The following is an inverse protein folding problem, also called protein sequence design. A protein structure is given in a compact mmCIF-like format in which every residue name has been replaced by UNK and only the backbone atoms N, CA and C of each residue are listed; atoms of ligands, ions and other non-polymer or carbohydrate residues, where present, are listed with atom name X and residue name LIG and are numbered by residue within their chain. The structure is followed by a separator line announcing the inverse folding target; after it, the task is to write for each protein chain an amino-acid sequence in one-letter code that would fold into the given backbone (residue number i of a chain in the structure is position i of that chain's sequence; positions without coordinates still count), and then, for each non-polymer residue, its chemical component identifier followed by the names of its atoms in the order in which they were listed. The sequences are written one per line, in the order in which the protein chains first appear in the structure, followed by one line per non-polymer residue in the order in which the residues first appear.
data_IF_149796071405
#
_entry.id   IF_149796071405
#
_cell.length_a   1.000
_cell.length_b   1.000
_cell.length_c   1.000
_cell.angle_alpha   90.00
_cell.angle_beta   90.00
_cell.angle_gamma   90.00
#
_symmetry.space_group_name_H-M   'P 1'
#
loop_
_entity.id
_entity.type
_entity.pdbx_description
1 polymer ?
#
# COMPACT_ATOMS: atom_id res chain seq x y z
N UNK A 1 -17.84 -5.21 -10.32
CA UNK A 1 -17.23 -4.12 -10.76
C UNK A 1 -15.68 -4.15 -11.03
N UNK A 2 -15.79 -3.61 -12.89
CA UNK A 2 -14.32 -3.56 -13.27
C UNK A 2 -13.44 -2.31 -12.89
N UNK A 3 -12.38 -2.70 -12.81
CA UNK A 3 -10.54 -1.44 -12.62
C UNK A 3 -11.37 -0.21 -13.06
N UNK A 4 -11.52 -0.46 -14.65
CA UNK A 4 -12.07 1.25 -15.09
C UNK A 4 -12.94 1.99 -14.77
N UNK A 5 -13.90 1.20 -14.22
CA UNK A 5 -14.90 1.91 -14.03
C UNK A 5 -15.37 2.28 -12.27
N UNK A 6 -14.82 1.84 -11.67
CA UNK A 6 -14.76 1.67 -10.23
C UNK A 6 -14.88 3.14 -9.83
N UNK A 7 -14.26 3.64 -10.09
CA UNK A 7 -14.59 5.43 -9.39
C UNK A 7 -16.02 5.81 -9.94
N UNK A 8 -16.73 5.44 -10.81
CA UNK A 8 -18.09 6.22 -11.48
C UNK A 8 -18.84 5.13 -10.72
N UNK A 9 -18.80 4.20 -9.98
CA UNK A 9 -20.01 3.64 -9.83
C UNK A 9 -19.42 3.60 -8.01
N UNK A 10 -18.61 4.41 -7.19
CA UNK A 10 -18.81 4.85 -6.45
C UNK A 10 -20.06 6.04 -6.41
N UNK A 11 -20.29 6.55 -4.75
CA UNK A 11 -21.30 6.95 -4.48
C UNK A 11 -20.79 8.62 -3.95
N UNK A 12 -21.70 9.52 -3.98
CA UNK A 12 -20.72 10.73 -3.66
C UNK A 12 -19.93 11.28 -2.22
N UNK A 13 -19.83 10.71 -1.14
CA UNK A 13 -19.54 10.27 -0.33
C UNK A 13 -18.79 9.13 0.08
N UNK A 14 -18.14 8.28 -1.03
CA UNK A 14 -17.51 7.56 -1.26
C UNK A 14 -16.37 8.25 -2.10
N UNK A 15 -16.97 9.05 -2.80
CA UNK A 15 -16.21 9.56 -4.17
C UNK A 15 -15.03 10.81 -3.06
N UNK A 16 -15.64 11.56 -2.07
CA UNK A 16 -15.45 12.03 -1.84
C UNK A 16 -13.99 11.56 -0.69
N UNK A 17 -14.33 10.58 -0.15
CA UNK A 17 -13.21 9.71 0.95
C UNK A 17 -12.10 9.28 0.34
N UNK A 18 -12.10 8.85 -1.00
CA UNK A 18 -12.13 8.26 -2.06
C UNK A 18 -10.39 9.12 -2.36
N UNK A 19 -11.24 10.45 -2.86
CA UNK A 19 -10.25 11.44 -3.24
C UNK A 19 -9.43 11.93 -1.96
N UNK A 20 -9.99 12.02 -0.98
CA UNK A 20 -9.32 12.98 0.58
C UNK A 20 -8.04 11.82 0.50
N UNK A 21 -8.44 10.44 0.14
CA UNK A 21 -7.01 9.61 0.63
C UNK A 21 -6.39 9.88 -0.85
N UNK A 22 -6.57 9.50 -1.87
CA UNK A 22 -5.77 9.49 -2.95
C UNK A 22 -5.13 10.57 -2.80
N UNK A 23 -5.85 12.34 -2.83
CA UNK A 23 -4.87 13.55 -2.66
C UNK A 23 -3.66 13.50 -1.86
N UNK A 24 -4.32 12.75 -0.71
CA UNK A 24 -3.30 13.19 0.52
C UNK A 24 -3.32 14.72 0.95
N UNK A 25 -4.97 15.08 0.44
CA UNK A 25 -4.84 16.82 0.97
C UNK A 25 -4.92 16.65 2.92
N UNK A 26 -3.73 17.53 3.30
CA UNK A 26 -3.38 17.36 4.12
C UNK A 26 -3.30 16.93 5.32
N UNK A 27 -2.47 15.89 4.44
CA UNK A 27 -1.77 15.23 5.02
C UNK A 27 -2.61 13.61 5.31
N UNK A 28 -3.90 13.40 5.07
CA UNK A 28 -4.98 12.82 5.44
C UNK A 28 -4.30 11.26 5.45
N UNK A 29 -3.84 10.80 4.60
CA UNK A 29 -3.82 9.11 4.74
C UNK A 29 -2.64 8.87 5.31
N UNK A 30 -1.91 9.97 5.73
CA UNK A 30 -0.41 9.69 6.69
C UNK A 30 -1.03 9.80 8.21
N UNK A 31 -2.30 10.72 8.71
CA UNK A 31 -2.33 10.82 9.67
C UNK A 31 -3.82 9.65 9.60
N UNK A 32 -4.16 9.40 8.73
CA UNK A 32 -5.20 7.65 8.97
C UNK A 32 -4.22 6.73 9.33
N UNK A 33 -3.38 6.67 8.55
CA UNK A 33 -3.07 5.57 8.79
C UNK A 33 -1.98 5.19 10.37
N UNK A 34 -1.22 6.48 10.73
CA UNK A 34 -0.55 6.79 12.12
C UNK A 34 -1.65 6.49 13.05
N UNK A 35 -2.95 6.81 12.97
CA UNK A 35 -3.94 6.70 14.25
C UNK A 35 -4.34 5.42 14.05
N UNK A 36 -4.84 4.31 12.69
CA UNK A 36 -5.06 3.42 13.13
C UNK A 36 -3.94 2.24 13.17
N UNK A 37 -2.47 2.88 13.13
CA UNK A 37 -1.01 1.73 13.39
C UNK A 37 -1.34 2.25 15.24
N UNK A 38 -1.92 3.08 15.40
CA UNK A 38 -1.60 3.93 17.17
C UNK A 38 -2.75 3.12 17.88
N UNK A 39 -3.58 3.10 16.94
CA UNK A 39 -5.20 2.64 17.64
C UNK A 39 -5.62 3.50 18.08
N UNK A 40 -5.86 5.05 17.55
CA UNK A 40 -6.15 6.63 18.28
C UNK A 40 -7.26 7.15 17.26
N UNK A 41 -7.61 6.69 16.43
CA UNK A 41 -8.71 7.23 15.36
C UNK A 41 -9.64 8.41 15.87
N UNK A 42 -10.04 9.33 15.90
CA UNK A 42 -10.62 10.23 15.89
C UNK A 42 -12.39 9.89 15.57
N UNK A 43 -13.20 10.68 16.07
CA UNK A 43 -14.39 10.64 15.17
C UNK A 43 -14.64 10.43 13.90
N UNK A 44 -14.42 11.63 13.07
CA UNK A 44 -13.91 11.80 11.88
C UNK A 44 -13.26 10.99 11.03
N UNK A 45 -12.23 10.26 11.29
CA UNK A 45 -11.36 9.18 10.81
C UNK A 45 -12.34 8.05 11.06
N UNK A 46 -13.16 7.90 12.65
CA UNK A 46 -13.79 7.01 12.00
C UNK A 46 -14.61 6.76 10.92
N UNK A 47 -15.57 7.33 10.95
CA UNK A 47 -16.45 7.39 9.57
C UNK A 47 -16.10 7.40 8.23
N UNK A 48 -14.66 8.30 7.81
CA UNK A 48 -13.96 8.01 6.39
C UNK A 48 -13.33 6.57 6.88
N UNK A 49 -12.91 5.67 7.82
CA UNK A 49 -12.82 4.62 8.38
C UNK A 49 -13.40 3.38 7.35
N UNK A 50 -14.96 3.44 7.85
CA UNK A 50 -15.79 3.15 7.47
C UNK A 50 -16.53 3.11 5.72
N UNK A 51 -15.99 3.93 5.48
CA UNK A 51 -16.69 4.39 3.99
C UNK A 51 -15.09 3.83 3.16
N UNK A 52 -13.73 3.91 3.71
CA UNK A 52 -12.54 3.14 2.73
C UNK A 52 -13.03 1.62 2.93
N UNK A 53 -13.28 1.23 4.21
CA UNK A 53 -13.67 -0.35 4.30
C UNK A 53 -14.52 -0.45 3.25
N UNK A 54 -16.21 0.02 3.10
CA UNK A 54 -16.74 -0.49 1.99
C UNK A 54 -16.47 0.26 1.10
N UNK A 55 -15.51 1.18 -0.06
CA UNK A 55 -14.90 1.07 -1.23
C UNK A 55 -14.01 0.03 -1.45
N UNK A 56 -13.15 -0.30 -0.32
CA UNK A 56 -12.44 -1.29 -0.61
C UNK A 56 -13.03 -2.59 -1.18
N UNK A 57 -14.17 -2.76 -0.56
CA UNK A 57 -15.05 -4.42 -0.95
C UNK A 57 -15.73 -4.25 -1.66
N UNK A 58 -16.16 -3.62 -2.41
CA UNK A 58 -16.57 -2.86 -3.92
C UNK A 58 -15.67 -3.95 -5.14
N UNK A 59 -14.23 -4.05 -4.85
CA UNK A 59 -13.62 -4.82 -6.02
C UNK A 59 -12.81 -6.10 -4.77
N UNK A 60 -12.76 -7.14 -5.94
CA UNK A 60 -11.51 -8.24 -5.40
C UNK A 60 -11.18 -8.29 -7.11
N UNK A 61 -9.60 -8.41 -6.98
CA UNK A 61 -9.21 -9.03 -7.85
C UNK A 61 -9.66 -10.08 -8.24
N UNK A 62 -9.66 -10.45 -10.06
CA UNK A 62 -9.80 -11.73 -10.44
C UNK A 62 -8.93 -12.63 -10.39
N UNK A 63 -7.66 -12.37 -10.63
CA UNK A 63 -6.39 -13.33 -10.77
C UNK A 63 -5.82 -12.92 -9.76
N UNK A 64 -4.58 -13.80 -9.64
CA UNK A 64 -3.57 -13.50 -8.64
C UNK A 64 -2.46 -12.33 -9.17
N UNK A 65 -2.43 -11.47 -7.82
CA UNK A 65 -1.61 -10.46 -8.71
C UNK A 65 -0.62 -10.01 -7.62
N UNK A 66 0.78 -9.46 -8.12
CA UNK A 66 1.72 -8.94 -7.22
C UNK A 66 1.82 -7.54 -7.13
N UNK A 67 2.02 -7.02 -5.86
CA UNK A 67 1.99 -6.00 -5.39
C UNK A 67 2.93 -4.91 -4.85
N UNK A 68 3.44 -4.12 -5.21
CA UNK A 68 4.90 -3.42 -4.72
C UNK A 68 4.85 -2.20 -3.93
N UNK A 69 5.41 -2.43 -2.79
CA UNK A 69 5.10 -1.28 -1.55
C UNK A 69 6.50 -0.44 -1.68
N UNK A 70 6.79 0.43 -1.54
CA UNK A 70 8.38 1.34 -0.76
C UNK A 70 7.59 1.47 0.78
N UNK A 71 8.52 1.36 1.77
CA UNK A 71 7.98 1.72 3.43
C UNK A 71 9.62 2.19 3.75
N UNK A 72 9.34 2.31 4.97
CA UNK A 72 10.24 2.02 5.93
C UNK A 72 10.51 1.11 7.66
N UNK A 73 11.13 0.37 7.72
CA UNK A 73 11.59 -0.50 9.05
C UNK A 73 10.67 -0.55 9.88
N UNK A 74 10.35 0.72 10.55
CA UNK A 74 9.34 1.48 11.64
C UNK A 74 8.41 1.46 11.32
N UNK A 75 7.64 1.26 10.17
CA UNK A 75 6.06 1.26 10.21
C UNK A 75 5.80 -0.31 9.87
N UNK A 76 6.73 -0.91 9.30
CA UNK A 76 6.20 -2.53 9.36
C UNK A 76 6.86 -3.57 10.21
N UNK A 77 8.23 -3.73 10.73
CA UNK A 77 8.55 -4.33 11.95
C UNK A 77 7.73 -4.87 13.01
N UNK A 78 7.14 -3.50 13.75
CA UNK A 78 6.67 -4.13 14.93
C UNK A 78 5.37 -4.41 14.84
N UNK A 79 4.75 -5.29 13.33
CA UNK A 79 3.60 -5.69 12.86
C UNK A 79 3.96 -7.29 12.56
N UNK A 80 5.18 -7.41 12.48
CA UNK A 80 5.66 -8.98 12.42
C UNK A 80 6.01 -9.37 13.59
N UNK A 81 5.03 -10.86 13.70
CA UNK A 81 4.69 -12.42 14.48
C UNK A 81 4.96 -13.45 14.10
N UNK A 82 5.86 -14.25 14.49
CA UNK A 82 5.73 -15.33 13.93
C UNK A 82 5.39 -16.00 12.95
N UNK A 83 5.96 -14.84 11.80
CA UNK A 83 6.22 -14.96 10.38
C UNK A 83 5.20 -14.42 9.60
N UNK A 84 3.88 -13.47 10.31
CA UNK A 84 3.06 -13.34 10.00
C UNK A 84 3.14 -11.89 9.85
N UNK A 85 2.88 -10.94 9.42
CA UNK A 85 2.69 -9.72 8.96
C UNK A 85 1.11 -9.15 9.05
N UNK A 86 0.61 -8.17 9.88
CA UNK A 86 -0.86 -7.98 10.24
C UNK A 86 -0.63 -6.61 10.22
N UNK A 87 -0.92 -5.85 8.89
CA UNK A 87 -1.34 -3.69 8.94
C UNK A 87 -2.15 -3.68 9.35
N UNK A 88 -2.52 -2.41 10.75
CA UNK A 88 -2.99 -2.56 11.01
C UNK A 88 -4.21 -0.87 10.19
N UNK A 89 -3.32 -0.32 9.05
CA UNK A 89 -3.58 0.76 8.03
C UNK A 89 -3.51 0.00 7.20
N UNK A 90 -4.59 1.25 6.18
CA UNK A 90 -4.36 0.58 4.42
C UNK A 90 -2.89 0.84 3.98
N UNK A 91 -2.99 -0.47 2.57
CA UNK A 91 -1.40 -0.05 2.40
C UNK A 91 -1.24 0.23 0.72
N UNK A 92 -1.16 1.54 0.74
CA UNK A 92 -1.04 2.25 -0.91
C UNK A 92 -0.14 0.90 -1.74
N UNK A 93 -0.05 0.26 -2.71
CA UNK A 93 0.66 -0.14 -3.28
C UNK A 93 0.45 -0.33 -4.78
N UNK A 94 1.21 -0.71 -5.98
CA UNK A 94 1.28 -0.42 -7.24
C UNK A 94 1.52 -1.87 -7.80
N UNK A 95 0.58 -2.38 -9.06
CA UNK A 95 1.16 -3.45 -10.19
C UNK A 95 2.67 -3.01 -10.73
N UNK A 96 3.00 -1.69 -10.81
CA UNK A 96 4.53 -1.39 -11.14
C UNK A 96 5.29 -1.20 -9.96
N UNK A 97 6.86 -2.12 -10.58
CA UNK A 97 7.76 -1.72 -9.95
C UNK A 97 8.33 -0.30 -10.23
N UNK A 98 8.52 0.28 -11.12
CA UNK A 98 9.16 1.39 -11.59
C UNK A 98 8.22 2.60 -10.83
N UNK A 99 6.90 2.69 -10.67
CA UNK A 99 5.92 3.51 -9.97
C UNK A 99 6.57 3.78 -8.46
N UNK A 100 7.20 2.66 -7.78
CA UNK A 100 7.17 2.96 -6.49
C UNK A 100 8.29 3.67 -5.99
N UNK A 101 9.27 3.50 -7.11
CA UNK A 101 10.74 4.15 -7.13
C UNK A 101 11.08 5.80 -6.27
N UNK A 102 9.70 6.33 -6.64
CA UNK A 102 9.76 7.53 -6.18
C UNK A 102 9.13 7.85 -4.40
N UNK A 103 8.43 6.74 -3.83
CA UNK A 103 8.21 6.67 -2.87
C UNK A 103 9.46 6.41 -1.85
N UNK A 104 10.47 6.17 -2.10
CA UNK A 104 12.04 5.58 -1.81
C UNK A 104 12.24 7.33 -1.30
N UNK A 105 11.58 8.03 -1.36
CA UNK A 105 11.98 9.53 -0.85
C UNK A 105 13.34 9.58 0.94
N UNK A 106 12.85 8.65 1.65
CA UNK A 106 13.40 8.63 3.18
C UNK A 106 14.19 7.31 2.68
N UNK A 107 15.32 7.87 2.74
CA UNK A 107 16.28 6.38 2.78
C UNK A 107 16.75 5.80 4.17
N UNK A 108 16.50 6.55 5.14
CA UNK A 108 16.61 5.95 6.01
C UNK A 108 16.04 4.70 6.72
N UNK A 109 16.54 3.43 6.63
CA UNK A 109 16.40 2.25 6.99
C UNK A 109 14.88 1.78 6.00
N UNK A 110 15.33 1.87 4.74
CA UNK A 110 14.40 1.74 3.64
C UNK A 110 13.67 0.35 3.30
N UNK A 111 12.69 0.07 3.12
CA UNK A 111 12.02 -1.34 3.09
C UNK A 111 10.86 -1.52 1.78
N UNK A 112 11.67 -2.62 1.28
CA UNK A 112 10.50 -3.09 -0.21
C UNK A 112 9.37 -4.38 0.25
N UNK A 113 8.42 -4.34 0.25
CA UNK A 113 7.52 -5.05 -0.27
C UNK A 113 6.42 -5.51 -1.00
N UNK A 114 7.15 -6.53 -1.19
CA UNK A 114 6.20 -7.42 -2.48
C UNK A 114 5.45 -8.63 -1.74
N UNK A 115 3.83 -7.81 -2.18
CA UNK A 115 2.88 -8.74 -1.52
C UNK A 115 2.36 -9.80 -3.10
N UNK A 116 2.56 -11.24 -2.89
CA UNK A 116 1.49 -11.94 -3.34
C UNK A 116 0.19 -12.07 -3.05
N UNK A 117 -0.71 -11.31 -3.81
CA UNK A 117 -1.95 -11.68 -3.60
C UNK A 117 -2.86 -12.38 -4.23
N UNK A 118 -3.60 -13.53 -3.66
CA UNK A 118 -4.86 -14.52 -4.28
C UNK A 118 -5.67 -13.79 -4.87
N UNK A 119 -6.48 -14.64 -6.11
CA UNK A 119 -7.49 -13.91 -6.59
C UNK A 119 -9.16 -13.43 -5.31
N UNK A 120 -9.45 -13.10 -5.92
CA UNK A 120 -10.44 -12.70 -4.35
C UNK A 120 -10.28 -11.99 -3.69
N UNK A 121 -9.10 -11.55 -3.42
CA UNK A 121 -8.35 -10.34 -2.41
C UNK A 121 -9.46 -8.74 -2.90
N UNK A 122 -9.19 -8.05 -1.73
CA UNK A 122 -10.29 -7.23 -2.06
C UNK A 122 -9.51 -5.87 -1.66
N UNK A 123 -9.41 -5.22 -2.76
CA UNK A 123 -8.70 -4.13 -2.77
C UNK A 123 -9.53 -2.93 -3.47
N UNK A 124 -8.89 -1.20 -3.60
CA UNK A 124 -9.43 -0.39 -4.30
C UNK A 124 -8.48 -0.18 -5.20
N UNK A 125 -8.98 -0.03 -6.54
CA UNK A 125 -7.90 0.61 -7.75
C UNK A 125 -7.82 2.11 -7.70
N UNK A 126 -6.99 2.86 -7.33
CA UNK A 126 -6.88 4.05 -7.36
C UNK A 126 -7.02 4.97 -7.92
N UNK A 127 -6.30 3.90 -9.21
CA UNK A 127 -5.92 4.79 -10.75
C UNK A 127 -7.44 5.04 -11.47
N UNK A 128 -8.15 4.71 -10.69
CA UNK A 128 -9.43 5.35 -11.57
C UNK A 128 -10.36 6.52 -11.65
N UNK A 129 -10.00 7.67 -11.49
CA UNK A 129 -10.32 8.94 -11.14
C UNK A 129 -9.32 9.27 -12.27
N UNK A 130 -9.95 10.08 -13.38
CA UNK A 130 -9.05 10.79 -14.25
C UNK A 130 -8.40 11.86 -13.39
N UNK A 131 -8.58 12.19 -12.77
CA UNK A 131 -7.61 14.27 -11.82
C UNK A 131 -7.09 13.19 -11.79
N UNK A 132 -6.58 12.52 -11.30
CA UNK A 132 -5.27 12.00 -10.39
C UNK A 132 -4.22 11.79 -11.19
N UNK A 133 -4.26 11.53 -12.78
CA UNK A 133 -3.43 10.54 -13.57
C UNK A 133 -3.32 9.53 -13.62
N UNK A 134 -3.18 8.99 -14.86
CA UNK A 134 -2.86 6.90 -14.88
C UNK A 134 -1.80 6.39 -14.52
N UNK A 135 -0.52 7.28 -13.55
CA UNK A 135 0.51 6.87 -13.75
C UNK A 135 1.16 5.49 -12.94
N UNK A 136 0.38 5.62 -11.88
CA UNK A 136 1.49 5.02 -10.66
C UNK A 136 0.70 3.34 -10.43
N UNK A 137 -0.07 3.44 -11.18
CA UNK A 137 -1.01 1.64 -11.48
C UNK A 137 -1.68 1.40 -9.60
N UNK A 138 -2.10 2.51 -9.23
CA UNK A 138 -2.26 1.98 -7.68
C UNK A 138 -3.23 1.01 -7.29
N UNK A 139 -3.02 0.09 -6.50
CA UNK A 139 -4.43 -0.39 -5.77
C UNK A 139 -4.12 -0.49 -4.11
N UNK A 140 -4.93 0.09 -3.41
CA UNK A 140 -5.24 0.10 -2.09
C UNK A 140 -5.62 -0.97 -1.20
N UNK A 141 -4.72 -1.78 -0.64
CA UNK A 141 -5.31 -2.82 0.03
C UNK A 141 -5.74 -2.79 1.58
N UNK A 142 -6.70 -3.37 2.00
CA UNK A 142 -7.20 -2.93 3.24
C UNK A 142 -6.68 -3.31 4.18
N UNK A 143 -7.33 -2.42 5.61
CA UNK A 143 -6.31 -2.93 6.92
C UNK A 143 -7.14 -4.03 7.32
N UNK A 144 -5.88 -4.64 8.59
CA UNK A 144 -6.35 -6.06 8.93
C UNK A 144 -6.02 -7.08 8.54
N UNK A 145 -5.28 -7.24 7.35
CA UNK A 145 -4.88 -8.01 6.28
C UNK A 145 -3.77 -8.72 7.25
N UNK A 146 -3.79 -10.11 6.92
CA UNK A 146 -2.77 -10.83 7.15
C UNK A 146 -2.14 -11.53 5.87
N UNK A 147 -0.44 -11.69 5.92
CA UNK A 147 0.21 -11.88 5.14
C UNK A 147 1.01 -12.90 5.78
N UNK A 148 1.51 -13.91 5.51
CA UNK A 148 2.29 -15.30 5.54
C UNK A 148 3.99 -14.08 5.14
N UNK A 149 5.03 -13.92 6.16
CA UNK A 149 6.19 -13.70 5.29
C UNK A 149 6.49 -14.67 4.70
N UNK A 150 7.29 -14.62 3.64
CA UNK A 150 8.04 -15.71 2.70
C UNK A 150 9.19 -15.63 2.57
N UNK A 151 9.77 -14.39 2.40
CA UNK A 151 11.09 -13.77 2.97
C UNK A 151 11.06 -12.44 3.45
N UNK A 152 12.21 -12.42 4.25
CA UNK A 152 12.27 -10.78 5.25
C UNK A 152 14.05 -11.25 5.15
N UNK A 153 14.82 -9.96 4.45
CA UNK A 153 16.46 -9.99 4.67
C UNK A 153 16.65 -8.67 4.44
N UNK A 154 18.23 -8.50 4.86
CA UNK A 154 18.80 -6.82 4.27
C UNK A 154 19.53 -7.53 3.21
N UNK A 155 19.74 -6.67 2.25
CA UNK A 155 20.56 -6.29 1.10
C UNK A 155 21.20 -5.38 1.22
N UNK A 156 22.78 -5.65 0.97
CA UNK A 156 23.69 -4.30 0.80
C UNK A 156 24.05 -4.48 -0.44
N UNK A 157 23.71 -4.84 -1.31
CA UNK A 157 23.93 -5.19 -2.81
C UNK A 157 23.46 -4.14 -3.79
N UNK A 158 24.16 -3.48 -4.02
CA UNK A 158 23.97 -1.87 -4.60
C UNK A 158 23.28 -2.16 -6.03
N UNK A 159 23.35 -3.37 -6.75
CA UNK A 159 23.01 -3.69 -8.04
C UNK A 159 21.03 -4.25 -7.85
N UNK A 160 21.26 -5.15 -6.91
CA UNK A 160 19.87 -5.62 -6.61
C UNK A 160 19.14 -4.37 -5.68
N UNK A 161 19.37 -2.90 -5.07
CA UNK A 161 19.47 -2.29 -4.51
C UNK A 161 18.47 -1.12 -5.26
N UNK A 162 19.96 -0.72 -6.54
CA UNK A 162 19.22 -0.01 -7.60
C UNK A 162 18.39 -0.84 -8.76
N UNK A 163 18.23 -1.76 -8.48
CA UNK A 163 17.16 -2.51 -9.53
C UNK A 163 15.91 -2.52 -8.90
N UNK A 164 15.24 -1.99 -7.54
CA UNK A 164 14.66 -2.03 -6.53
C UNK A 164 13.85 -0.82 -6.64
N UNK A 165 15.00 0.32 -6.22
CA UNK A 165 14.87 1.82 -6.17
C UNK A 165 14.80 2.39 -7.10
N UNK A 166 15.01 2.30 -8.20
CA UNK A 166 15.61 2.57 -9.21
C UNK A 166 17.15 4.09 -9.21
N UNK A 167 17.48 3.56 -10.34
CA UNK A 167 19.25 4.37 -9.77
C UNK A 167 19.27 5.53 -8.98
N UNK A 168 18.29 6.56 -9.20
CA UNK A 168 18.28 8.02 -8.51
C UNK A 168 18.25 7.33 -7.11
N UNK A 169 17.31 7.11 -6.48
CA UNK A 169 16.87 6.88 -5.03
C UNK A 169 17.87 5.44 -4.50
N UNK A 170 18.39 4.89 -5.28
CA UNK A 170 19.33 3.76 -4.69
C UNK A 170 20.36 3.92 -4.27
N UNK A 171 21.07 4.92 -5.52
CA UNK A 171 22.83 5.37 -5.02
C UNK A 171 23.17 5.80 -3.77
N UNK A 172 22.51 5.82 -2.79
CA UNK A 172 22.87 6.38 -1.62
C UNK A 172 22.68 5.58 -0.40
N UNK A 173 21.88 4.65 -0.40
CA UNK A 173 21.43 3.83 0.44
C UNK A 173 22.30 2.32 0.79
N UNK A 174 22.51 2.39 1.78
CA UNK A 174 23.86 1.18 2.62
C UNK A 174 23.06 -0.17 2.33
N UNK A 175 21.71 0.03 2.60
CA UNK A 175 20.91 -1.36 2.84
C UNK A 175 19.41 -1.26 2.72
N UNK A 176 18.98 -1.96 2.09
CA UNK A 176 17.22 -2.45 1.76
C UNK A 176 17.05 -3.62 2.25
N UNK A 177 15.58 -3.12 3.34
CA UNK A 177 15.14 -4.35 3.46
C UNK A 177 13.86 -5.14 2.48
N UNK A 178 14.12 -6.27 2.47
CA UNK A 178 13.49 -6.97 1.27
C UNK A 178 12.45 -7.94 1.90
N UNK A 179 11.07 -7.67 2.03
CA UNK A 179 10.23 -8.49 2.46
C UNK A 179 9.13 -9.43 1.35
N UNK A 180 8.79 -10.20 1.18
CA UNK A 180 7.86 -10.96 0.89
C UNK A 180 7.05 -11.65 1.22
N UNK A 181 6.01 -11.35 0.87
CA UNK A 181 4.97 -11.67 2.28
C UNK A 181 3.66 -12.33 1.05
N UNK A 182 2.20 -13.43 0.96
CA UNK A 182 1.59 -13.53 0.79
C UNK A 182 0.40 -13.85 1.28
N UNK A 183 -0.44 -13.58 0.92
CA UNK A 183 -2.19 -13.47 1.60
C UNK A 183 -2.49 -15.06 2.38
N UNK A 184 -3.13 -14.69 3.06
CA UNK A 184 -3.24 -16.17 4.17
C UNK A 184 -4.42 -17.14 3.66
N UNK A 185 -5.11 -17.62 2.87
CA UNK A 185 -6.50 -18.32 2.26
C UNK A 185 -6.63 -18.99 3.55
#
# INVERSE_FOLDING_TARGET
MNEQNFYDELNEDEKIVFNKYKSNTDRFCYNLNDNLRNKTPNREQIIDIEILDGIINKYQNEERIILHRATVENLVLPFIEDNIYRNQEYLSTSTDLESIETHFTNNVRPTYIEFDCAAGTFMAPMQSNPMFGDLEEEALLGRNLQFEIIENRLTDNNDEITSIMGRFYGQNVESLRIIKAKTIE
#
